data_IF_141454564074
#
_entry.id   IF_141454564074
#
_cell.length_a   1.000
_cell.length_b   1.000
_cell.length_c   1.000
_cell.angle_alpha   90.00
_cell.angle_beta   90.00
_cell.angle_gamma   90.00
#
_symmetry.space_group_name_H-M   'P 1'
#
loop_
_entity.id
_entity.type
_entity.pdbx_description
1 polymer ?
#
# COMPACT_ATOMS: atom_id res chain seq x y z
N UNK A 1 1.72 21.80 5.24
CA UNK A 1 1.10 20.42 5.11
C UNK A 1 2.17 19.49 4.08
N UNK A 2 2.99 19.91 2.54
CA UNK A 2 3.35 19.13 2.04
C UNK A 2 4.37 18.59 2.26
N UNK A 3 5.53 18.46 3.19
CA UNK A 3 6.39 18.33 3.79
C UNK A 3 6.45 17.46 4.30
N UNK A 4 4.82 17.37 5.35
CA UNK A 4 4.61 16.41 6.25
C UNK A 4 4.11 14.97 5.31
N UNK A 5 3.12 15.56 4.50
CA UNK A 5 2.59 14.18 3.23
C UNK A 5 3.60 13.53 3.06
N UNK A 6 4.86 14.43 2.34
CA UNK A 6 5.74 13.51 1.52
C UNK A 6 6.37 13.02 3.24
N UNK A 7 6.91 13.40 3.93
CA UNK A 7 7.56 12.33 4.79
C UNK A 7 6.54 11.17 5.15
N UNK A 8 5.57 11.21 5.24
CA UNK A 8 4.59 10.19 5.48
C UNK A 8 3.94 8.98 4.53
N UNK A 9 4.08 9.82 3.25
CA UNK A 9 3.77 8.88 1.99
C UNK A 9 5.39 8.40 1.86
N UNK A 10 6.73 8.32 2.29
CA UNK A 10 8.51 7.72 2.54
C UNK A 10 8.03 6.94 3.15
N UNK A 11 7.65 7.31 4.67
CA UNK A 11 7.28 6.44 5.66
C UNK A 11 6.22 5.00 5.36
N UNK A 12 4.96 4.90 4.88
CA UNK A 12 4.11 4.52 4.38
C UNK A 12 4.95 3.35 2.90
N UNK A 13 5.44 3.94 2.02
CA UNK A 13 6.03 3.00 1.11
C UNK A 13 7.59 2.32 1.45
N UNK A 14 7.95 2.78 2.45
CA UNK A 14 8.88 1.71 2.79
C UNK A 14 8.01 0.63 4.22
N UNK A 15 7.11 1.41 4.70
CA UNK A 15 6.50 0.09 5.72
C UNK A 15 5.03 -1.04 4.47
N UNK A 16 4.94 -0.50 3.12
CA UNK A 16 4.53 -0.79 2.04
C UNK A 16 5.06 -2.45 2.18
N UNK A 17 6.38 -2.16 1.82
CA UNK A 17 7.20 -3.35 1.34
C UNK A 17 7.57 -4.33 2.50
N UNK A 18 7.34 -4.22 3.49
CA UNK A 18 7.06 -5.64 4.67
C UNK A 18 5.84 -6.04 4.95
N UNK A 19 4.61 -5.62 4.35
CA UNK A 19 3.09 -6.04 4.49
C UNK A 19 3.26 -8.03 4.28
N UNK A 20 2.81 -8.62 4.75
CA UNK A 20 2.17 -9.95 4.56
C UNK A 20 2.42 -10.52 3.55
N UNK A 21 1.65 -9.82 2.55
CA UNK A 21 1.40 -9.92 1.07
C UNK A 21 2.65 -10.25 0.63
N UNK A 22 3.57 -9.48 0.47
CA UNK A 22 4.99 -9.41 -0.19
C UNK A 22 5.50 -10.53 0.45
N UNK A 23 5.72 -10.39 1.86
CA UNK A 23 6.75 -11.33 2.57
C UNK A 23 6.36 -13.09 2.46
N UNK A 24 5.14 -13.56 2.39
CA UNK A 24 4.60 -14.78 1.46
C UNK A 24 5.24 -14.65 0.31
N UNK A 25 4.72 -13.95 -0.64
CA UNK A 25 5.00 -14.25 -2.35
C UNK A 25 6.27 -14.04 -2.27
N UNK A 26 7.14 -13.05 -1.40
CA UNK A 26 8.85 -13.16 -1.63
C UNK A 26 9.45 -14.40 -1.03
N UNK A 27 8.91 -15.32 -0.15
CA UNK A 27 9.43 -16.23 0.61
C UNK A 27 9.19 -17.69 -0.61
N UNK A 28 8.17 -17.42 -1.69
CA UNK A 28 8.38 -18.82 -2.89
C UNK A 28 8.93 -18.36 -4.02
N UNK A 29 9.57 -17.07 -3.87
CA UNK A 29 10.12 -16.78 -5.13
C UNK A 29 12.40 -17.61 -4.96
N UNK A 30 12.44 -17.52 -5.83
CA UNK A 30 14.30 -17.97 -5.70
C UNK A 30 14.95 -17.79 -6.19
N UNK A 31 14.98 -16.04 -6.91
CA UNK A 31 15.98 -15.76 -7.72
C UNK A 31 15.82 -13.68 -7.45
N UNK A 32 17.04 -13.22 -7.58
CA UNK A 32 16.64 -11.91 -6.88
C UNK A 32 16.00 -11.31 -7.80
N UNK A 33 15.81 -12.03 -9.29
CA UNK A 33 15.39 -11.46 -10.27
C UNK A 33 14.04 -11.14 -10.16
N UNK A 34 13.14 -12.05 -9.77
CA UNK A 34 12.05 -12.30 -9.58
C UNK A 34 11.59 -11.49 -8.16
N UNK A 35 12.50 -11.20 -7.47
CA UNK A 35 12.41 -10.03 -6.53
C UNK A 35 12.08 -8.55 -7.08
N UNK A 36 13.07 -8.24 -7.81
CA UNK A 36 12.85 -6.98 -8.53
C UNK A 36 11.42 -6.61 -9.77
N UNK A 37 11.49 -7.85 -10.24
CA UNK A 37 10.19 -8.34 -11.36
C UNK A 37 9.01 -8.46 -10.20
N UNK A 38 8.79 -8.61 -9.45
CA UNK A 38 7.81 -8.74 -8.43
C UNK A 38 7.60 -6.80 -8.06
N UNK A 39 8.47 -6.66 -7.14
CA UNK A 39 8.38 -5.23 -6.84
C UNK A 39 7.54 -4.49 -8.12
N UNK A 40 8.64 -4.05 -9.28
CA UNK A 40 8.01 -3.45 -10.18
C UNK A 40 7.06 -3.46 -10.50
N UNK A 41 6.29 -4.92 -11.45
CA UNK A 41 4.92 -4.89 -11.28
C UNK A 41 3.93 -5.26 -10.42
N UNK A 42 4.03 -4.96 -9.05
CA UNK A 42 3.58 -4.70 -8.25
C UNK A 42 3.53 -3.09 -7.86
N UNK A 43 4.34 -2.78 -8.11
CA UNK A 43 4.26 -0.90 -8.24
C UNK A 43 3.29 -0.31 -9.66
N UNK A 44 4.12 -1.16 -10.41
CA UNK A 44 2.80 -0.91 -11.80
C UNK A 44 1.82 -1.12 -11.26
N UNK A 45 0.94 -2.17 -10.83
CA UNK A 45 -0.90 -2.77 -10.50
C UNK A 45 -0.94 -1.72 -10.09
N UNK A 46 -0.61 -0.74 -8.45
CA UNK A 46 -1.50 -0.06 -8.07
C UNK A 46 -1.25 1.11 -9.00
N UNK A 47 0.33 1.90 -9.47
CA UNK A 47 -0.28 2.84 -10.31
C UNK A 47 -1.36 2.96 -11.12
N UNK A 48 -1.25 1.50 -11.65
CA UNK A 48 -2.71 2.05 -12.83
C UNK A 48 -4.08 2.37 -12.15
N UNK A 49 -4.30 1.78 -10.57
CA UNK A 49 -5.13 2.38 -10.14
C UNK A 49 -5.09 3.45 -9.84
N UNK A 50 -4.56 3.82 -9.13
CA UNK A 50 -4.23 5.13 -7.81
C UNK A 50 -4.23 6.24 -8.91
N UNK A 51 -3.36 6.23 -10.20
CA UNK A 51 -3.39 8.04 -10.67
C UNK A 51 -4.62 8.07 -11.79
N UNK A 52 -5.31 7.42 -12.15
CA UNK A 52 -6.80 7.65 -12.48
C UNK A 52 -7.96 7.95 -11.36
N UNK A 53 -7.63 7.07 -9.90
CA UNK A 53 -8.37 7.38 -8.68
C UNK A 53 -8.12 9.29 -8.37
N UNK A 54 -6.67 9.37 -8.39
CA UNK A 54 -6.35 10.79 -8.04
C UNK A 54 -6.93 11.51 -9.27
N UNK A 55 -6.73 11.54 -10.62
CA UNK A 55 -7.14 12.31 -11.18
C UNK A 55 -8.99 12.74 -11.07
N UNK A 56 -9.57 11.70 -10.95
CA UNK A 56 -11.26 11.06 -10.24
C UNK A 56 -11.66 12.46 -8.70
N UNK A 57 -11.10 12.05 -8.12
CA UNK A 57 -10.87 12.52 -6.91
C UNK A 57 -10.43 14.01 -6.93
N UNK A 58 -9.61 14.53 -7.48
CA UNK A 58 -9.10 16.14 -8.37
C UNK A 58 -10.09 16.91 -8.77
N UNK A 59 -10.91 15.99 -9.88
CA UNK A 59 -11.97 16.72 -10.28
C UNK A 59 -13.01 17.28 -9.83
N UNK A 60 -13.56 15.77 -8.75
CA UNK A 60 -14.77 16.11 -8.15
C UNK A 60 -14.75 16.08 -7.02
N UNK A 61 -14.69 16.74 -6.00
CA UNK A 61 -14.15 17.11 -4.62
C UNK A 61 -15.30 16.75 -3.50
N UNK A 62 -16.34 16.60 -4.53
CA UNK A 62 -17.75 16.09 -3.79
C UNK A 62 -17.36 14.35 -3.33
N UNK A 63 -16.38 13.54 -4.46
CA UNK A 63 -16.29 12.37 -3.79
C UNK A 63 -15.24 11.92 -2.59
N UNK A 64 -14.81 13.34 -1.99
CA UNK A 64 -13.77 13.16 -1.02
C UNK A 64 -14.51 12.53 -0.01
N UNK A 65 -15.72 12.81 0.43
CA UNK A 65 -16.70 11.74 1.39
C UNK A 65 -16.98 10.66 1.09
N UNK A 66 -16.98 10.72 -0.33
CA UNK A 66 -16.85 9.17 -0.66
C UNK A 66 -16.17 8.06 -0.42
N UNK A 67 -15.08 9.16 -0.84
CA UNK A 67 -13.10 8.48 -0.60
C UNK A 67 -13.21 7.95 0.92
N UNK A 68 -13.73 9.21 1.65
CA UNK A 68 -12.80 8.60 3.32
C UNK A 68 -14.21 7.26 3.65
N UNK A 69 -15.21 7.36 3.09
CA UNK A 69 -15.73 6.32 3.72
C UNK A 69 -15.55 4.89 3.25
N UNK A 70 -14.34 5.02 1.78
CA UNK A 70 -14.45 3.41 1.36
C UNK A 70 -13.18 3.41 1.83
N UNK A 71 -12.14 4.71 2.13
CA UNK A 71 -10.98 4.48 3.49
C UNK A 71 -10.78 3.87 4.39
N UNK A 72 -12.19 4.44 4.96
CA UNK A 72 -12.72 3.56 5.97
C UNK A 72 -13.17 2.10 6.65
N UNK A 73 -13.98 1.97 5.43
CA UNK A 73 -14.50 0.55 5.20
C UNK A 73 -13.81 -0.04 4.84
N UNK A 74 -12.41 0.11 3.93
CA UNK A 74 -11.04 -0.84 3.63
C UNK A 74 -10.34 -1.35 4.41
N UNK A 75 -10.15 0.32 5.85
CA UNK A 75 -9.21 -0.19 6.92
C UNK A 75 -9.89 -0.82 7.79
N UNK A 76 -11.14 -0.76 7.98
CA UNK A 76 -11.50 -1.44 8.79
C UNK A 76 -12.02 -3.02 8.52
N UNK A 77 -11.98 -3.39 7.49
CA UNK A 77 -11.82 -5.10 6.78
C UNK A 77 -10.17 -5.20 6.94
N UNK A 78 -9.44 -4.49 6.93
CA UNK A 78 -7.91 -4.94 7.14
C UNK A 78 -7.77 -4.96 8.34
N UNK A 79 -7.75 -4.33 9.40
CA UNK A 79 -7.68 -4.48 10.96
C UNK A 79 -8.57 -5.68 11.09
N UNK A 80 -10.04 -5.79 10.85
CA UNK A 80 -10.03 -7.44 11.37
C UNK A 80 -10.05 -8.15 10.55
N UNK A 81 -9.59 -8.63 9.25
CA UNK A 81 -8.45 -9.59 8.39
C UNK A 81 -7.37 -9.83 9.45
N UNK A 82 -6.43 -8.57 9.99
CA UNK A 82 -5.78 -8.59 10.52
C UNK A 82 -5.56 -9.61 12.08
N UNK A 83 -6.70 -9.05 12.85
CA UNK A 83 -6.89 -9.41 14.41
C UNK A 83 -7.85 -10.61 14.02
N UNK A 84 -8.77 -10.96 13.09
CA UNK A 84 -8.82 -12.66 13.01
C UNK A 84 -7.78 -13.39 12.23
N UNK A 85 -6.52 -13.06 11.67
CA UNK A 85 -5.75 -14.07 11.22
C UNK A 85 -6.49 -14.34 10.16
N UNK A 86 -7.39 -13.99 8.85
CA UNK A 86 -7.39 -14.35 7.66
C UNK A 86 -7.36 -13.60 6.72
N UNK A 87 -6.13 -13.70 5.79
CA UNK A 87 -5.65 -13.30 4.65
C UNK A 87 -6.69 -13.18 3.67
N UNK A 88 -7.12 -12.05 3.17
CA UNK A 88 -8.11 -11.83 1.95
C UNK A 88 -7.00 -12.03 0.95
N UNK A 89 -6.89 -13.23 0.37
CA UNK A 89 -5.34 -13.88 -0.77
C UNK A 89 -6.43 -13.52 -2.03
N UNK A 90 -5.65 -12.57 -3.07
CA UNK A 90 -5.42 -13.35 -4.34
C UNK A 90 -4.36 -14.43 -4.68
N UNK A 91 -5.05 -15.84 -4.78
CA UNK A 91 -3.60 -17.14 -4.78
C UNK A 91 -3.40 -16.59 -6.24
N UNK A 92 -2.24 -16.42 -6.59
CA UNK A 92 -1.74 -15.82 -7.96
C UNK A 92 0.20 -16.10 -8.00
N UNK A 93 0.09 -17.04 -8.80
CA UNK A 93 1.19 -17.95 -9.55
C UNK A 93 2.21 -16.74 -9.76
N UNK A 94 3.88 -17.27 -10.16
CA UNK A 94 4.92 -16.82 -10.31
C UNK A 94 5.35 -16.01 -11.57
N UNK A 95 3.97 -15.44 -12.18
CA UNK A 95 3.99 -14.64 -13.60
C UNK A 95 3.85 -13.07 -13.06
N UNK A 96 5.06 -12.58 -14.14
CA UNK A 96 4.52 -11.20 -14.00
C UNK A 96 2.95 -9.95 -13.94
N UNK A 97 2.01 -10.99 -14.77
CA UNK A 97 0.69 -10.91 -14.46
C UNK A 97 0.17 -10.57 -12.72
N UNK A 98 0.75 -11.30 -12.21
CA UNK A 98 1.15 -11.59 -10.48
C UNK A 98 0.72 -10.56 -9.34
N UNK A 99 1.99 -9.95 -9.89
CA UNK A 99 2.49 -8.80 -9.63
C UNK A 99 1.50 -7.71 -9.86
N UNK A 100 1.67 -7.82 -11.05
CA UNK A 100 0.51 -6.05 -11.71
C UNK A 100 -1.11 -6.82 -10.71
N UNK A 101 -1.63 -7.95 -10.83
CA UNK A 101 -3.01 -7.77 -10.32
C UNK A 101 -2.69 -7.50 -8.80
N UNK A 102 -1.82 -8.26 -8.12
CA UNK A 102 -1.62 -7.60 -6.88
C UNK A 102 -1.37 -6.25 -6.59
N UNK A 103 -0.41 -5.37 -7.18
CA UNK A 103 -0.20 -4.20 -7.09
C UNK A 103 -1.34 -3.74 -7.26
N UNK A 104 -2.70 -3.77 -8.00
CA UNK A 104 -3.98 -2.97 -8.32
C UNK A 104 -5.08 -3.74 -7.83
N UNK A 105 -5.13 -5.18 -7.31
CA UNK A 105 -6.41 -5.15 -5.87
C UNK A 105 -6.07 -5.56 -4.90
N UNK A 106 -5.09 -5.64 -4.63
CA UNK A 106 -4.23 -6.10 -3.39
C UNK A 106 -4.80 -4.96 -2.74
N UNK A 107 -5.66 -4.78 -1.51
CA UNK A 107 -5.86 -3.80 -0.79
C UNK A 107 -5.16 -3.59 0.59
N UNK A 108 -4.32 -3.14 0.55
CA UNK A 108 -3.48 -2.60 1.87
C UNK A 108 -3.70 -0.96 2.48
N UNK A 109 -3.38 -0.87 3.86
CA UNK A 109 -3.53 0.08 4.25
C UNK A 109 -2.67 1.58 3.87
N UNK A 110 -1.85 1.01 3.55
CA UNK A 110 -1.00 2.19 3.00
C UNK A 110 -1.10 2.42 1.53
N UNK A 111 -1.39 1.56 0.35
CA UNK A 111 -1.68 1.65 -0.87
C UNK A 111 -2.79 3.05 -0.31
N UNK A 112 -4.08 2.57 0.30
CA UNK A 112 -4.91 3.52 0.44
C UNK A 112 -4.93 5.32 1.13
N UNK A 113 -4.10 4.78 2.27
CA UNK A 113 -3.55 5.71 2.78
C UNK A 113 -2.79 6.94 2.21
N UNK A 114 -2.48 6.33 1.47
CA UNK A 114 -1.24 7.40 0.06
C UNK A 114 -1.99 7.64 -0.62
N UNK A 115 -2.95 6.86 -1.65
CA UNK A 115 -4.24 7.49 -2.13
C UNK A 115 -5.16 8.99 -1.54
N UNK A 116 -5.48 8.53 -0.88
CA UNK A 116 -6.21 9.64 -0.21
C UNK A 116 -5.27 10.94 0.42
N UNK A 117 -4.32 10.69 0.62
CA UNK A 117 -2.91 11.80 0.90
C UNK A 117 -2.67 12.50 -0.23
N UNK A 118 -2.46 11.75 -1.33
CA UNK A 118 -2.60 11.96 -3.19
C UNK A 118 -3.56 13.01 -3.36
N UNK A 119 -4.93 12.48 -3.20
CA UNK A 119 -5.67 13.28 -3.42
C UNK A 119 -6.10 14.84 -3.03
N UNK A 120 -6.05 15.32 -1.79
CA UNK A 120 -5.98 15.86 -0.83
C UNK A 120 -4.89 17.22 -1.22
N UNK A 121 -4.12 16.85 -1.96
CA UNK A 121 -2.89 17.58 -2.02
C UNK A 121 -2.85 18.10 -3.60
N UNK A 122 -4.04 17.45 -4.53
CA UNK A 122 -4.58 18.00 -5.97
C UNK A 122 -3.19 17.29 -6.97
N UNK A 123 -4.10 17.07 -7.94
CA UNK A 123 -3.86 16.27 -9.31
C UNK A 123 -2.15 16.16 -9.73
N UNK A 124 -1.30 17.25 -9.57
CA UNK A 124 0.19 17.52 -9.58
C UNK A 124 0.56 16.53 -8.75
N UNK A 125 0.67 17.48 -7.30
CA UNK A 125 1.46 16.51 -6.19
C UNK A 125 1.10 15.63 -5.60
N UNK A 126 0.02 15.13 -6.20
CA UNK A 126 -0.54 13.89 -5.84
C UNK A 126 0.06 13.14 -6.52
N UNK A 127 -0.14 12.78 -7.88
CA UNK A 127 0.34 11.82 -8.67
C UNK A 127 2.04 12.15 -8.82
N UNK A 128 2.73 12.87 -8.23
CA UNK A 128 4.43 12.58 -7.58
C UNK A 128 4.00 11.89 -6.35
N UNK A 129 3.56 12.01 -5.76
CA UNK A 129 3.33 11.39 -4.23
C UNK A 129 3.10 9.78 -4.65
N UNK A 130 2.08 9.84 -5.66
CA UNK A 130 2.02 8.03 -6.09
C UNK A 130 3.31 7.31 -6.40
N UNK A 131 3.90 8.01 -7.74
CA UNK A 131 5.16 7.20 -8.19
C UNK A 131 5.82 7.37 -7.26
N UNK A 132 6.36 8.33 -6.46
CA UNK A 132 7.16 8.04 -5.40
C UNK A 132 7.19 7.22 -4.10
N UNK A 133 5.86 6.77 -3.93
CA UNK A 133 5.40 5.63 -3.63
C UNK A 133 5.73 4.65 -4.32
N UNK A 134 5.07 4.48 -5.53
CA UNK A 134 5.67 3.10 -6.28
C UNK A 134 7.14 2.97 -6.41
N UNK A 135 7.89 4.15 -6.60
CA UNK A 135 9.75 3.33 -6.70
C UNK A 135 10.33 3.38 -5.39
N UNK A 136 9.33 3.94 -4.58
CA UNK A 136 10.32 3.94 -2.67
C UNK A 136 10.25 2.49 -2.46
N UNK A 137 8.43 1.92 -2.48
CA UNK A 137 8.04 0.68 -2.16
C UNK A 137 8.43 -0.55 -2.95
N UNK A 138 8.64 -0.34 -4.08
CA UNK A 138 9.62 -1.24 -5.41
C UNK A 138 10.68 -1.56 -4.81
N UNK A 139 11.52 -0.65 -4.77
CA UNK A 139 12.79 -0.62 -4.45
C UNK A 139 12.62 -1.41 -2.60
N UNK A 140 11.96 -1.17 -1.85
CA UNK A 140 11.52 -1.36 -0.71
C UNK A 140 11.73 -3.34 -0.55
N UNK A 141 10.63 -3.83 -1.44
CA UNK A 141 10.50 -4.86 -1.91
C UNK A 141 11.12 -6.11 -2.20
N UNK A 142 12.10 -5.45 -2.89
CA UNK A 142 13.03 -5.74 -3.73
C UNK A 142 13.99 -5.90 -2.34
N UNK A 143 14.49 -5.11 -1.66
CA UNK A 143 15.40 -5.03 -0.26
C UNK A 143 15.03 -5.90 0.89
N UNK A 144 13.60 -6.19 0.71
CA UNK A 144 12.69 -6.76 1.99
C UNK A 144 13.38 -8.81 1.28
N UNK A 145 12.81 -8.91 -0.13
CA UNK A 145 13.33 -10.03 -0.40
C UNK A 145 14.27 -10.61 -0.55
N UNK A 146 15.15 -9.48 -1.07
CA UNK A 146 16.96 -10.27 -0.85
C UNK A 146 17.26 -10.25 0.74
N UNK A 147 16.90 -9.74 2.21
CA UNK A 147 16.91 -9.89 3.04
C UNK A 147 16.28 -11.11 4.05
N UNK A 148 15.00 -11.71 3.46
CA UNK A 148 14.62 -12.93 3.39
C UNK A 148 15.43 -13.91 3.39
N UNK A 149 16.07 -13.86 2.11
CA UNK A 149 17.02 -14.97 1.51
C UNK A 149 17.91 -14.97 2.67
N UNK A 150 18.50 -14.16 3.62
CA UNK A 150 19.54 -14.19 4.60
C UNK A 150 18.90 -14.50 6.16
N UNK A 151 17.09 -13.94 6.44
CA UNK A 151 16.65 -14.06 8.08
C UNK A 151 15.31 -14.37 7.32
N UNK A 152 15.58 -15.14 8.51
CA UNK A 152 13.93 -15.96 8.70
C UNK A 152 12.83 -15.50 9.41
N UNK A 153 11.93 -14.35 8.97
CA UNK A 153 11.37 -13.15 9.91
C UNK A 153 10.09 -13.96 10.30
N UNK A 154 9.86 -13.57 11.81
CA UNK A 154 8.69 -14.69 12.05
C UNK A 154 7.73 -14.10 11.73
N UNK A 155 5.94 -14.50 11.41
CA UNK A 155 5.47 -14.16 11.01
C UNK A 155 4.24 -13.52 11.93
N UNK A 156 4.10 -13.54 13.18
CA UNK A 156 3.68 -12.55 14.13
C UNK A 156 4.48 -10.97 13.99
N UNK A 157 5.48 -11.06 13.49
CA UNK A 157 6.37 -9.44 13.75
C UNK A 157 5.59 -8.41 12.39
N UNK A 158 5.24 -9.09 11.44
CA UNK A 158 4.32 -8.72 10.05
C UNK A 158 3.46 -8.31 10.38
N UNK A 159 2.16 -9.51 11.78
CA UNK A 159 0.90 -9.14 11.79
C UNK A 159 0.82 -7.76 12.82
N UNK A 160 1.74 -7.68 14.05
CA UNK A 160 1.73 -6.24 14.60
C UNK A 160 2.27 -5.21 13.68
N UNK A 161 3.34 -4.93 12.83
CA UNK A 161 2.88 -3.81 12.12
C UNK A 161 2.00 -3.47 11.45
N UNK A 162 1.03 -4.55 10.35
CA UNK A 162 -0.13 -4.56 10.05
C UNK A 162 -1.18 -3.86 10.74
N UNK A 163 -1.15 -4.42 12.21
CA UNK A 163 -1.93 -4.08 12.81
C UNK A 163 -1.83 -2.04 13.38
N UNK A 164 -0.82 -2.05 13.75
CA UNK A 164 -0.42 -0.95 13.71
C UNK A 164 -0.38 0.00 12.79
N UNK A 165 -0.02 -0.16 11.58
CA UNK A 165 -0.70 0.91 10.29
C UNK A 165 -2.05 0.66 10.05
N UNK A 166 -2.87 0.27 10.34
CA UNK A 166 -4.49 0.14 10.60
C UNK A 166 -4.91 1.00 11.21
N UNK A 167 -4.53 1.04 12.09
CA UNK A 167 -4.87 2.12 13.48
C UNK A 167 -4.55 3.52 13.12
N UNK A 168 -3.36 3.51 13.35
CA UNK A 168 -2.95 4.71 12.31
C UNK A 168 -3.71 5.76 11.21
N UNK A 169 -4.06 4.76 10.07
CA UNK A 169 -5.08 4.97 9.44
C UNK A 169 -6.17 5.50 9.89
N UNK A 170 -6.68 4.72 10.42
CA UNK A 170 -8.59 4.81 11.38
C UNK A 170 -8.36 6.47 11.69
N UNK A 171 -7.64 6.89 12.74
CA UNK A 171 -7.02 8.03 13.56
C UNK A 171 -6.84 8.87 12.14
N UNK A 172 -6.13 9.17 11.35
CA UNK A 172 -5.90 9.86 10.31
C UNK A 172 -7.05 10.20 9.85
N UNK A 173 -8.05 9.41 9.24
CA UNK A 173 -9.26 9.58 8.11
C UNK A 173 -9.95 10.10 9.08
N UNK A 174 -10.29 9.48 10.41
CA UNK A 174 -11.34 9.83 11.41
C UNK A 174 -11.14 11.74 11.66
N UNK A 175 -9.53 12.17 11.89
CA UNK A 175 -9.20 13.24 12.07
C UNK A 175 -9.47 14.40 10.40
N UNK A 176 -9.53 13.74 9.66
CA UNK A 176 -9.68 14.54 8.23
C UNK A 176 -11.82 14.79 8.36
N UNK A 177 -11.84 13.46 8.45
CA UNK A 177 -13.37 14.08 8.40
C UNK A 177 -13.78 14.78 9.53
N UNK A 178 -13.62 14.85 10.49
CA UNK A 178 -13.62 15.69 11.53
C UNK A 178 -13.32 17.84 11.32
N UNK A 179 -12.55 17.30 10.52
CA UNK A 179 -11.51 18.57 9.82
C UNK A 179 -10.63 18.95 11.18
N UNK A 180 -9.84 18.27 12.29
CA UNK A 180 -8.88 19.18 12.68
C UNK A 180 -7.97 18.32 12.66
#
# INVERSE_FOLDING_TARGET
MPLIIFVVVLALALSHAFEPDHIVTLRLMKSRRDYAVFGLSHGIGFALIALPLVIILSIIPELELIGNIIGLGFSAILLYGEIVGKEFEFNVSKSLGSGILQGAFAITPSKIIVAVLASEVGFLLGSIYIILFVIVSSLGIFLVGFLLSYINVKKDLSRMINICIAIVTIIYILLSILKI
#
